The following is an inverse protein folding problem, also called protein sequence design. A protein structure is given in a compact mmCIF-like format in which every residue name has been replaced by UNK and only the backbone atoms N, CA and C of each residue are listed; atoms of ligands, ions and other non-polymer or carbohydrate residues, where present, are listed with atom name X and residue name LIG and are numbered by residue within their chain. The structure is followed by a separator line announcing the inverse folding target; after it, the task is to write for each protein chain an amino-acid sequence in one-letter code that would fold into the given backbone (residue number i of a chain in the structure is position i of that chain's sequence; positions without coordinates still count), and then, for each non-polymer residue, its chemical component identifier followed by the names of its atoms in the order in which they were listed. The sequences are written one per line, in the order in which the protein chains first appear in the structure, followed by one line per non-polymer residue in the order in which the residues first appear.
data_IF_939443513721
#
_entry.id   IF_939443513721
#
_cell.length_a   1.000
_cell.length_b   1.000
_cell.length_c   1.000
_cell.angle_alpha   90.00
_cell.angle_beta   90.00
_cell.angle_gamma   90.00
#
_symmetry.space_group_name_H-M   'P 1'
#
loop_
_entity.id
_entity.type
_entity.pdbx_description
1 polymer ?
#
# COMPACT_ATOMS: atom_id res chain seq x y z
N UNK A 1 -7.71 22.23 3.87
CA UNK A 1 -6.85 20.68 2.59
C UNK A 1 -7.41 19.90 2.60
N UNK A 2 -7.76 19.05 3.60
CA UNK A 2 -8.98 17.93 3.79
C UNK A 2 -9.67 17.90 3.41
N UNK A 3 -10.70 18.81 3.31
CA UNK A 3 -11.81 18.25 2.70
C UNK A 3 -12.08 18.60 1.46
N UNK A 4 -11.02 19.51 0.80
CA UNK A 4 -10.68 20.02 -0.74
C UNK A 4 -10.99 18.29 -1.46
N UNK A 5 -9.35 17.85 -0.60
CA UNK A 5 -8.88 16.63 -1.09
C UNK A 5 -9.92 16.01 -0.98
N UNK A 6 -10.59 15.20 -0.11
CA UNK A 6 -11.38 14.50 -0.42
C UNK A 6 -12.98 14.66 -0.85
N UNK A 7 -13.16 15.97 -1.83
CA UNK A 7 -13.97 16.30 -2.76
C UNK A 7 -13.40 16.26 -4.22
N UNK A 8 -12.24 16.61 -4.10
CA UNK A 8 -11.19 16.07 -5.78
C UNK A 8 -11.36 14.73 -5.41
N UNK A 9 -10.86 13.61 -4.63
CA UNK A 9 -11.34 12.43 -4.96
C UNK A 9 -12.11 11.94 -5.13
N UNK A 10 -13.27 12.02 -4.23
CA UNK A 10 -14.75 11.69 -4.59
C UNK A 10 -15.22 11.86 -6.20
N UNK A 11 -14.88 12.94 -6.64
CA UNK A 11 -15.24 13.01 -7.78
C UNK A 11 -14.67 12.25 -9.10
N UNK A 12 -13.00 11.87 -8.56
CA UNK A 12 -12.21 11.01 -9.88
C UNK A 12 -13.07 9.92 -9.38
N UNK A 13 -12.83 8.83 -7.87
CA UNK A 13 -13.25 8.45 -8.27
C UNK A 13 -15.18 7.50 -8.63
N UNK A 14 -15.77 8.67 -8.91
CA UNK A 14 -17.23 8.29 -9.39
C UNK A 14 -16.93 7.81 -11.15
N UNK A 15 -15.83 8.19 -11.63
CA UNK A 15 -15.66 7.55 -12.96
C UNK A 15 -15.92 5.97 -13.14
N UNK A 16 -17.16 5.57 -13.78
CA UNK A 16 -16.92 4.18 -14.15
C UNK A 16 -15.20 3.55 -14.52
N UNK A 17 -15.78 2.41 -13.85
CA UNK A 17 -14.50 1.19 -14.09
C UNK A 17 -14.59 0.70 -15.30
N UNK A 18 -13.93 0.50 -16.38
CA UNK A 18 -13.36 -0.69 -16.88
C UNK A 18 -13.63 -1.80 -16.50
N UNK A 19 -13.75 -3.47 -17.71
CA UNK A 19 -14.02 -4.58 -16.31
C UNK A 19 -12.36 -5.31 -16.50
N UNK A 20 -12.62 -5.67 -15.55
CA UNK A 20 -11.30 -6.60 -15.24
C UNK A 20 -11.85 -7.90 -15.58
N UNK A 21 -10.86 -8.86 -15.88
CA UNK A 21 -11.13 -10.10 -16.40
C UNK A 21 -9.76 -10.95 -15.35
N UNK A 22 -11.06 -12.27 -14.24
CA UNK A 22 -9.97 -12.74 -13.88
C UNK A 22 -9.47 -14.27 -14.80
N UNK A 23 -7.88 -14.01 -15.27
CA UNK A 23 -7.27 -14.79 -16.14
C UNK A 23 -6.75 -16.22 -15.32
N UNK A 24 -6.40 -16.22 -14.14
CA UNK A 24 -5.84 -17.15 -13.40
C UNK A 24 -6.29 -17.24 -11.58
N UNK A 25 -7.21 -17.84 -11.27
CA UNK A 25 -7.33 -18.21 -9.85
C UNK A 25 -6.28 -19.00 -8.83
N UNK A 26 -5.57 -19.16 -8.37
CA UNK A 26 -5.06 -20.32 -7.19
C UNK A 26 -5.19 -20.22 -5.76
N UNK A 27 -6.35 -19.25 -5.85
CA UNK A 27 -6.75 -18.84 -3.95
C UNK A 27 -7.10 -20.27 -2.90
N UNK A 28 -7.37 -20.95 -4.00
CA UNK A 28 -7.60 -22.30 -3.53
C UNK A 28 -6.52 -23.30 -2.79
N UNK A 29 -5.24 -22.71 -3.32
CA UNK A 29 -4.27 -23.58 -3.47
C UNK A 29 -3.10 -22.94 -2.37
N UNK A 30 -3.45 -21.78 -2.01
CA UNK A 30 -2.69 -20.65 -0.88
C UNK A 30 -3.15 -20.29 0.09
N UNK A 31 -2.62 -20.20 1.47
CA UNK A 31 -3.48 -19.72 3.01
C UNK A 31 -3.67 -18.03 2.72
N UNK A 32 -4.84 -17.81 1.86
CA UNK A 32 -5.05 -16.52 1.48
C UNK A 32 -6.41 -16.40 2.16
N UNK A 33 -7.30 -15.15 2.69
CA UNK A 33 -8.90 -14.81 2.90
C UNK A 33 -9.20 -13.86 1.47
N UNK A 34 -10.38 -14.58 1.20
CA UNK A 34 -11.03 -13.59 0.00
C UNK A 34 -12.06 -12.46 0.76
N UNK A 35 -11.61 -11.11 0.11
CA UNK A 35 -12.45 -10.47 0.62
C UNK A 35 -13.29 -9.73 -0.40
N UNK A 36 -14.69 -9.19 -0.36
CA UNK A 36 -14.98 -8.31 -1.50
C UNK A 36 -16.64 -8.13 -0.98
N UNK A 37 -17.20 -7.11 -1.76
CA UNK A 37 -18.54 -6.76 -1.96
C UNK A 37 -19.33 -7.52 -3.21
N UNK A 38 -20.58 -7.16 -3.58
CA UNK A 38 -20.90 -7.93 -4.59
C UNK A 38 -20.40 -6.50 -5.87
N UNK A 39 -20.52 -5.64 -5.30
CA UNK A 39 -19.82 -4.47 -6.36
C UNK A 39 -18.24 -5.04 -6.67
N UNK A 40 -17.34 -5.27 -5.60
CA UNK A 40 -15.93 -5.35 -5.88
C UNK A 40 -15.66 -6.75 -6.90
N UNK A 41 -16.98 -7.84 -6.62
CA UNK A 41 -16.96 -8.78 -7.33
C UNK A 41 -17.19 -8.71 -8.88
N UNK A 42 -18.24 -7.81 -9.13
CA UNK A 42 -18.86 -7.30 -10.61
C UNK A 42 -17.49 -6.87 -11.23
N UNK A 43 -17.15 -5.64 -10.58
CA UNK A 43 -16.01 -4.82 -10.72
C UNK A 43 -14.71 -5.09 -11.59
N UNK A 44 -14.44 -5.96 -10.89
CA UNK A 44 -12.74 -6.87 -10.37
C UNK A 44 -13.00 -8.25 -10.77
N UNK A 45 -14.00 -9.09 -11.43
CA UNK A 45 -14.27 -10.76 -12.09
C UNK A 45 -13.77 -10.65 -10.53
N UNK A 46 -14.18 -11.01 -9.11
CA UNK A 46 -14.01 -11.83 -8.62
C UNK A 46 -13.46 -11.32 -7.19
N UNK A 47 -12.99 -11.91 -6.14
CA UNK A 47 -13.04 -11.49 -4.83
C UNK A 47 -11.30 -10.77 -4.94
N UNK A 48 -11.11 -10.34 -4.12
CA UNK A 48 -9.49 -9.73 -3.43
C UNK A 48 -9.04 -10.44 -2.24
N UNK A 49 -7.53 -10.70 -2.30
CA UNK A 49 -7.24 -11.96 -1.59
C UNK A 49 -5.87 -11.58 -0.61
N UNK A 50 -5.77 -12.06 0.38
CA UNK A 50 -4.98 -10.95 1.53
C UNK A 50 -4.75 -12.69 2.52
N UNK A 51 -3.32 -12.57 2.60
CA UNK A 51 -2.84 -13.58 3.49
C UNK A 51 -3.37 -13.19 5.27
N UNK A 52 -4.18 -14.05 5.99
CA UNK A 52 -4.42 -13.69 7.13
C UNK A 52 -3.58 -13.19 7.76
N UNK A 53 -3.34 -12.99 9.35
CA UNK A 53 -2.43 -12.49 10.29
C UNK A 53 -2.50 -13.62 11.34
N UNK A 54 -2.13 -15.10 10.62
CA UNK A 54 -1.71 -16.22 11.65
C UNK A 54 -1.13 -16.20 12.88
N UNK A 55 -1.72 -15.51 13.90
CA UNK A 55 -1.08 -15.47 14.83
C UNK A 55 0.39 -14.11 15.06
N UNK A 56 0.48 -14.10 14.34
CA UNK A 56 1.42 -12.61 13.73
C UNK A 56 0.57 -11.23 12.86
N UNK A 57 1.52 -10.67 12.39
CA UNK A 57 1.40 -9.59 11.31
C UNK A 57 1.28 -9.80 9.86
N UNK A 58 0.15 -9.47 8.82
CA UNK A 58 0.64 -9.85 7.46
C UNK A 58 0.93 -8.50 7.08
N UNK A 59 2.02 -8.38 5.69
CA UNK A 59 2.55 -7.25 5.47
C UNK A 59 2.30 -7.35 4.00
N UNK A 60 1.31 -6.98 2.61
CA UNK A 60 1.91 -6.41 1.79
C UNK A 60 2.71 -5.16 1.19
N UNK A 61 2.95 -5.29 -0.07
CA UNK A 61 4.13 -4.83 -1.08
C UNK A 61 3.39 -4.62 -2.66
N UNK A 62 3.09 -3.18 -3.32
CA UNK A 62 2.58 -2.70 -4.71
C UNK A 62 3.28 -1.70 -4.91
N UNK A 63 3.71 -2.33 -6.30
CA UNK A 63 4.19 -2.00 -7.71
C UNK A 63 3.09 -2.00 -8.51
N UNK A 64 3.94 -1.01 -9.20
CA UNK A 64 3.87 -0.55 -10.69
C UNK A 64 4.92 -0.54 -11.59
N UNK A 65 4.62 -1.70 -12.36
CA UNK A 65 6.31 -1.82 -13.26
C UNK A 65 5.61 -1.59 -14.84
N UNK A 66 6.72 -1.86 -15.59
CA UNK A 66 6.43 -1.84 -16.92
C UNK A 66 6.90 -3.12 -17.59
N UNK A 67 6.86 -3.65 -18.81
CA UNK A 67 6.81 -5.14 -18.87
C UNK A 67 8.37 -5.43 -19.20
N UNK A 68 9.38 -4.53 -19.34
CA UNK A 68 10.39 -5.04 -18.82
C UNK A 68 11.19 -5.13 -17.57
N UNK A 69 10.18 -4.75 -16.19
CA UNK A 69 10.17 -5.33 -14.86
C UNK A 69 10.74 -4.06 -13.88
N UNK A 70 10.80 -2.50 -14.82
CA UNK A 70 11.50 -1.82 -14.16
C UNK A 70 10.43 -1.21 -13.32
N UNK A 71 10.76 0.03 -12.83
CA UNK A 71 9.60 0.62 -12.34
C UNK A 71 9.95 2.29 -12.32
N UNK A 72 8.64 3.14 -11.82
CA UNK A 72 9.00 4.48 -12.47
C UNK A 72 9.24 5.20 -10.64
N UNK A 73 10.21 6.20 -10.96
CA UNK A 73 10.52 6.36 -9.19
C UNK A 73 9.71 7.88 -8.88
N UNK A 74 9.22 8.57 -9.96
CA UNK A 74 9.24 10.27 -9.60
C UNK A 74 7.41 10.20 -9.81
N UNK A 75 7.40 9.35 -10.89
CA UNK A 75 5.63 9.32 -11.46
C UNK A 75 5.13 7.80 -11.82
N UNK A 76 4.84 7.12 -10.83
CA UNK A 76 4.27 5.75 -11.47
C UNK A 76 3.23 5.75 -12.17
N UNK A 77 2.50 6.67 -12.37
CA UNK A 77 1.00 6.89 -12.95
C UNK A 77 1.73 6.59 -14.39
N UNK A 78 2.99 7.85 -14.86
CA UNK A 78 3.37 7.36 -15.97
C UNK A 78 3.39 6.05 -17.03
N UNK A 79 3.42 4.96 -15.59
CA UNK A 79 3.24 3.37 -16.06
C UNK A 79 1.77 3.04 -16.86
N UNK A 80 0.68 3.58 -16.62
CA UNK A 80 -0.41 3.76 -17.29
C UNK A 80 -1.25 2.51 -16.71
N UNK A 81 -1.01 2.52 -15.38
CA UNK A 81 -1.81 1.59 -14.41
C UNK A 81 -3.42 2.22 -15.08
N UNK A 82 -3.81 3.65 -14.73
CA UNK A 82 -4.81 4.05 -15.21
C UNK A 82 -5.66 3.97 -13.82
N UNK A 83 -7.22 4.21 -14.01
CA UNK A 83 -8.02 4.40 -12.80
C UNK A 83 -8.31 2.76 -12.29
N UNK A 84 -7.95 2.07 -13.08
CA UNK A 84 -8.42 0.54 -12.71
C UNK A 84 -7.19 -0.16 -11.40
N UNK A 85 -5.85 0.60 -12.26
CA UNK A 85 -4.81 0.42 -10.65
C UNK A 85 -5.20 1.05 -9.98
N UNK A 86 -5.37 2.32 -9.73
CA UNK A 86 -5.93 2.57 -8.38
C UNK A 86 -6.79 2.46 -8.17
N UNK A 87 -7.91 1.63 -8.21
CA UNK A 87 -8.94 1.47 -7.75
C UNK A 87 -8.95 -0.78 -7.41
N UNK A 88 -8.74 -0.78 -8.40
CA UNK A 88 -8.31 -2.35 -7.81
C UNK A 88 -6.96 -2.73 -6.79
N UNK A 89 -5.66 -2.10 -7.24
CA UNK A 89 -4.49 -2.63 -6.49
C UNK A 89 -4.41 -1.58 -5.15
N UNK A 90 -4.39 -0.11 -5.78
CA UNK A 90 -3.63 1.32 -4.68
C UNK A 90 -4.75 0.87 -3.53
N UNK A 91 -6.15 1.12 -4.21
CA UNK A 91 -7.14 1.22 -2.70
C UNK A 91 -7.64 -0.14 -2.15
N UNK A 92 -7.80 -0.96 -3.84
CA UNK A 92 -8.54 -2.13 -3.02
C UNK A 92 -7.34 -3.17 -2.36
N UNK A 93 -6.91 -3.62 -3.15
CA UNK A 93 -5.88 -4.80 -1.83
C UNK A 93 -5.09 -4.30 -1.22
N UNK A 94 -4.55 -2.90 -1.12
CA UNK A 94 -3.10 -2.63 -0.39
C UNK A 94 -4.03 -1.94 0.77
N UNK A 95 -5.55 -1.29 0.54
CA UNK A 95 -6.20 -0.39 1.70
C UNK A 95 -7.14 -0.34 2.37
N UNK A 96 -8.22 -1.44 1.57
CA UNK A 96 -9.40 -1.58 1.94
C UNK A 96 -9.69 -2.65 3.32
N UNK A 97 -9.04 -3.44 3.58
CA UNK A 97 -8.82 -4.21 4.45
C UNK A 97 -7.90 -3.98 5.71
N UNK A 98 -6.85 -3.09 5.17
CA UNK A 98 -5.26 -2.53 6.19
C UNK A 98 -5.80 -1.84 7.38
N UNK A 99 -5.18 -2.75 8.49
CA UNK A 99 -5.54 -1.44 9.48
C UNK A 99 -4.22 -0.32 9.29
N UNK A 100 -3.20 -0.73 8.42
CA UNK A 100 -2.34 0.75 8.58
C UNK A 100 -1.51 0.33 6.77
N UNK A 101 -1.54 1.63 6.25
CA UNK A 101 -0.61 1.38 4.83
C UNK A 101 1.02 2.15 5.84
N UNK A 102 1.80 1.29 5.52
CA UNK A 102 3.38 1.86 5.72
C UNK A 102 3.54 2.61 4.17
N UNK A 103 4.46 3.65 4.38
CA UNK A 103 5.58 4.28 3.05
C UNK A 103 6.91 4.64 3.73
N UNK A 104 7.75 5.15 2.97
CA UNK A 104 9.09 5.65 3.11
C UNK A 104 8.71 7.20 2.93
N UNK A 105 9.72 7.58 3.78
CA UNK A 105 9.66 9.22 3.76
C UNK A 105 10.09 9.58 2.42
N UNK A 106 10.62 8.84 1.67
CA UNK A 106 11.24 9.59 0.21
C UNK A 106 9.68 9.62 -0.90
N UNK A 107 8.76 8.73 0.05
CA UNK A 107 7.19 8.80 -1.25
C UNK A 107 6.49 9.69 -0.38
N UNK A 108 6.53 9.95 0.41
CA UNK A 108 5.45 11.54 0.60
C UNK A 108 5.82 12.58 -0.05
N UNK A 109 4.53 13.20 -0.27
CA UNK A 109 4.32 14.47 -0.65
C UNK A 109 3.07 15.63 -0.04
N UNK A 110 3.18 16.60 0.28
CA UNK A 110 2.42 17.57 1.35
C UNK A 110 1.16 16.94 1.14
N UNK A 111 0.09 16.89 0.06
CA UNK A 111 -1.09 16.14 0.49
C UNK A 111 -0.84 14.57 0.55
N UNK A 112 0.09 14.08 1.00
CA UNK A 112 0.14 12.66 1.16
C UNK A 112 -0.92 11.99 2.05
N UNK A 113 -2.03 11.34 1.97
CA UNK A 113 -2.93 10.14 3.15
C UNK A 113 -3.48 9.00 2.29
N UNK A 114 -2.63 8.14 2.73
CA UNK A 114 -3.48 6.72 1.96
C UNK A 114 -4.18 5.87 2.68
N UNK A 115 -4.89 5.73 1.98
CA UNK A 115 -7.09 5.84 2.08
C UNK A 115 -6.87 5.16 1.13
N UNK A 116 -8.62 4.86 1.19
CA UNK A 116 -9.91 4.58 0.36
C UNK A 116 -10.42 5.45 0.33
N UNK A 117 -10.86 6.27 -1.61
CA UNK A 117 -11.67 6.93 -1.75
C UNK A 117 -12.94 6.70 -2.80
N UNK A 118 -13.09 5.85 -3.32
CA UNK A 118 -14.21 5.09 -3.93
C UNK A 118 -15.16 5.04 -3.20
N UNK A 119 -16.10 5.28 -3.10
CA UNK A 119 -17.47 4.90 -2.41
C UNK A 119 -17.40 3.23 -2.06
N UNK A 120 -17.63 2.62 -2.83
CA UNK A 120 -17.68 1.08 -2.69
C UNK A 120 -17.18 0.33 -1.61
N UNK A 121 -15.61 0.89 -1.99
CA UNK A 121 -14.85 0.43 -1.36
C UNK A 121 -14.62 0.80 -0.01
N UNK A 122 -15.20 2.40 0.24
CA UNK A 122 -15.12 2.78 1.73
C UNK A 122 -16.45 2.04 2.50
N UNK A 123 -17.30 1.61 1.64
CA UNK A 123 -18.30 0.47 2.01
C UNK A 123 -18.28 -0.61 2.72
N UNK A 124 -16.86 -1.18 1.79
CA UNK A 124 -16.38 -2.41 2.29
C UNK A 124 -15.63 -2.40 3.10
N UNK A 125 -14.81 -1.30 3.42
CA UNK A 125 -13.79 -1.07 4.09
C UNK A 125 -14.60 -1.10 6.01
N UNK A 126 -15.75 -0.20 5.64
CA UNK A 126 -16.83 -0.47 6.70
C UNK A 126 -17.15 -1.66 7.24
N UNK A 127 -18.11 -2.36 6.41
CA UNK A 127 -18.29 -3.92 6.59
C UNK A 127 -17.22 -4.06 7.07
N UNK A 128 -16.16 -4.41 7.07
CA UNK A 128 -15.07 -4.61 7.30
C UNK A 128 -15.17 -4.39 9.00
N UNK A 129 -15.81 -3.80 10.16
CA UNK A 129 -15.72 -2.76 10.85
C UNK A 129 -14.01 -2.32 11.02
N UNK A 130 -13.31 -1.83 9.86
CA UNK A 130 -12.26 -0.71 10.15
C UNK A 130 -12.42 0.51 10.52
N UNK A 131 -11.63 1.57 10.82
CA UNK A 131 -11.94 2.89 10.51
C UNK A 131 -11.88 3.33 9.53
N UNK A 132 -12.48 4.35 8.93
CA UNK A 132 -12.59 4.75 7.48
C UNK A 132 -10.86 5.42 7.61
N UNK A 133 -9.89 5.65 8.14
CA UNK A 133 -8.64 5.52 7.07
C UNK A 133 -7.76 4.54 8.33
N UNK A 134 -7.35 3.98 7.36
CA UNK A 134 -5.93 3.21 8.32
C UNK A 134 -5.16 4.25 8.57
N UNK A 135 -4.25 3.47 9.68
CA UNK A 135 -3.37 3.89 10.18
C UNK A 135 -1.99 4.76 9.54
N UNK A 136 -1.30 5.31 8.82
CA UNK A 136 -0.08 5.63 8.86
C UNK A 136 0.81 5.72 9.24
N UNK A 137 1.86 4.34 8.67
CA UNK A 137 3.39 4.32 8.91
C UNK A 137 4.35 4.32 8.00
N UNK A 138 5.23 5.83 8.67
CA UNK A 138 6.04 6.42 8.17
C UNK A 138 7.67 5.71 8.33
N UNK A 139 7.82 5.08 7.42
CA UNK A 139 9.71 4.67 7.57
C UNK A 139 10.54 5.79 7.08
N UNK A 140 11.12 5.89 8.66
CA UNK A 140 12.15 7.70 8.33
C UNK A 140 13.22 7.31 9.16
N UNK A 141 14.56 6.05 9.33
CA UNK A 141 15.62 5.69 9.96
C UNK A 141 16.00 7.09 10.84
N UNK A 142 16.72 8.15 9.85
CA UNK A 142 17.23 9.05 10.33
C UNK A 142 16.24 10.31 10.84
N UNK A 143 14.67 10.52 10.80
CA UNK A 143 13.96 11.39 11.26
C UNK A 143 13.76 12.75 10.36
N UNK A 144 13.87 12.81 9.20
CA UNK A 144 14.06 13.64 7.75
C UNK A 144 13.00 14.15 7.38
N UNK A 145 11.46 12.99 7.85
CA UNK A 145 10.04 13.70 7.36
C UNK A 145 9.96 15.00 7.98
N UNK A 146 9.06 16.09 7.73
CA UNK A 146 8.69 17.24 7.93
C UNK A 146 7.13 17.38 8.71
N UNK A 147 7.09 16.52 9.68
CA UNK A 147 5.24 16.60 9.87
C UNK A 147 4.15 17.49 9.75
N UNK A 148 5.31 18.87 10.17
CA UNK A 148 4.58 20.20 9.27
C UNK A 148 4.01 20.51 8.58
N UNK A 149 4.55 19.80 7.15
CA UNK A 149 4.43 20.05 5.73
C UNK A 149 3.78 19.13 5.08
N UNK A 150 3.13 17.94 5.73
CA UNK A 150 2.70 17.28 5.62
C UNK A 150 1.07 16.36 6.04
N UNK A 151 0.17 16.89 5.35
CA UNK A 151 -1.35 16.07 5.45
C UNK A 151 -1.45 15.16 6.58
N UNK A 152 -0.54 13.99 6.67
CA UNK A 152 -1.46 12.58 7.08
C UNK A 152 -0.89 13.02 8.88
N UNK A 153 0.22 14.04 9.19
CA UNK A 153 0.62 14.49 10.47
C UNK A 153 -0.62 14.98 10.88
N UNK A 154 -1.27 15.89 10.32
CA UNK A 154 -2.21 17.23 10.86
C UNK A 154 -3.32 17.22 10.42
N UNK A 155 -3.90 15.40 10.81
CA UNK A 155 -5.16 14.79 11.29
C UNK A 155 -5.07 14.14 12.27
N UNK A 156 -5.64 14.66 13.15
CA UNK A 156 -6.27 13.65 14.51
C UNK A 156 -6.94 12.58 15.05
N UNK A 157 -7.64 12.57 13.63
CA UNK A 157 -8.50 10.88 13.85
C UNK A 157 -7.74 10.23 13.01
N UNK A 158 -6.18 10.33 12.58
CA UNK A 158 -5.72 9.46 11.34
C UNK A 158 -4.35 9.07 12.82
N UNK A 159 -4.32 7.82 13.20
CA UNK A 159 -2.90 7.15 13.74
C UNK A 159 -1.89 7.19 13.10
N UNK A 160 -0.50 8.22 13.60
CA UNK A 160 0.82 7.92 12.68
C UNK A 160 1.23 7.18 13.67
N UNK A 161 1.84 6.06 13.14
CA UNK A 161 3.28 6.08 13.38
C UNK A 161 5.17 6.01 12.43
N UNK A 162 5.88 6.60 13.34
CA UNK A 162 6.57 6.46 12.57
C UNK A 162 7.87 5.76 13.21
N UNK A 163 8.53 4.99 12.22
CA UNK A 163 9.27 3.89 12.56
C UNK A 163 10.97 4.51 12.19
N UNK A 164 11.37 4.50 13.37
CA UNK A 164 12.80 5.45 13.35
C UNK A 164 13.65 5.06 14.69
N UNK A 165 14.87 5.94 13.93
CA UNK A 165 15.98 5.53 15.36
C UNK A 165 15.92 6.49 16.15
N UNK A 166 16.60 6.19 17.36
CA UNK A 166 16.88 7.04 18.70
C UNK A 166 17.22 8.98 18.09
N UNK A 167 18.35 8.96 17.41
CA UNK A 167 18.28 10.00 17.37
C UNK A 167 17.27 10.75 15.89
N UNK A 168 16.95 9.60 15.34
CA UNK A 168 15.62 10.23 14.63
C UNK A 168 14.24 10.40 15.47
N UNK A 169 14.21 9.89 16.32
CA UNK A 169 13.25 10.30 17.45
C UNK A 169 13.38 11.61 17.81
N UNK A 170 15.16 12.15 18.76
CA UNK A 170 14.90 13.29 18.96
C UNK A 170 14.67 14.29 17.92
N UNK A 171 14.96 13.70 17.20
CA UNK A 171 15.10 15.40 15.80
C UNK A 171 13.61 15.02 15.45
N UNK A 172 12.69 14.56 15.71
CA UNK A 172 11.26 14.53 15.54
C UNK A 172 10.50 15.40 16.55
N UNK A 173 11.56 14.88 17.84
CA UNK A 173 10.51 15.11 19.23
C UNK A 173 10.09 17.22 19.12
N UNK A 174 10.44 18.33 18.57
CA UNK A 174 10.02 19.21 18.40
C UNK A 174 8.44 18.81 17.74
N UNK A 175 7.88 18.43 16.25
CA UNK A 175 7.66 18.23 15.81
C UNK A 175 6.36 17.57 16.00
N UNK A 176 6.54 16.15 16.84
CA UNK A 176 5.87 15.44 17.13
C UNK A 176 4.83 16.01 18.63
N UNK A 177 6.02 17.04 19.52
CA UNK A 177 5.43 17.80 20.54
C UNK A 177 3.73 18.01 20.54
N UNK A 178 3.28 18.80 19.54
CA UNK A 178 1.89 19.13 19.41
C UNK A 178 1.08 18.35 18.57
N UNK A 179 1.38 16.62 18.87
CA UNK A 179 0.99 15.96 17.86
C UNK A 179 0.46 14.36 18.73
N UNK A 180 0.02 14.35 19.73
CA UNK A 180 -0.01 13.34 20.42
C UNK A 180 -1.17 12.18 19.89
N UNK A 181 -1.69 12.01 18.55
CA UNK A 181 -2.10 10.98 17.45
C UNK A 181 -0.54 10.44 16.67
N UNK A 182 0.81 11.14 16.73
CA UNK A 182 2.12 10.66 16.12
C UNK A 182 2.98 9.66 17.29
N UNK A 183 2.73 8.60 17.23
CA UNK A 183 4.03 7.94 18.06
C UNK A 183 5.22 7.44 17.34
N UNK A 184 6.49 7.78 17.68
CA UNK A 184 7.79 7.36 17.01
C UNK A 184 7.97 5.86 18.05
N UNK A 185 7.84 5.07 16.49
CA UNK A 185 8.70 3.51 17.30
C UNK A 185 9.68 3.66 16.91
N UNK A 186 10.54 3.27 18.16
CA UNK A 186 12.02 3.22 18.10
C UNK A 186 12.77 1.88 18.78
N UNK A 187 13.14 1.33 18.14
CA UNK A 187 13.91 0.02 18.34
C UNK A 187 14.94 -0.84 17.41
N UNK A 188 15.75 -1.70 17.58
CA UNK A 188 16.82 -2.16 16.90
C UNK A 188 16.69 -2.67 15.52
N UNK A 189 15.75 -3.12 15.27
CA UNK A 189 15.37 -3.99 14.06
C UNK A 189 14.11 -3.62 13.46
N UNK A 190 14.06 -3.76 12.06
CA UNK A 190 12.44 -3.85 11.57
C UNK A 190 11.47 -4.60 12.42
N UNK A 191 11.79 -6.10 12.69
CA UNK A 191 11.04 -6.86 13.21
C UNK A 191 10.77 -6.51 14.29
N UNK A 192 11.10 -5.81 15.11
CA UNK A 192 10.88 -4.96 16.30
C UNK A 192 10.22 -3.99 16.47
N UNK A 193 10.22 -3.39 15.50
CA UNK A 193 9.46 -2.29 15.57
C UNK A 193 7.83 -2.90 14.49
N UNK A 194 8.06 -3.82 13.73
CA UNK A 194 6.70 -4.06 13.79
C UNK A 194 5.66 -5.24 14.92
N UNK A 195 6.55 -5.70 15.42
CA UNK A 195 5.97 -6.14 16.75
C UNK A 195 5.30 -5.22 17.40
N UNK A 196 5.62 -4.11 18.06
CA UNK A 196 4.96 -2.79 18.52
C UNK A 196 4.20 -2.16 17.50
N UNK A 197 4.01 -2.40 16.49
CA UNK A 197 3.13 -2.10 15.41
C UNK A 197 1.83 -3.33 15.43
N UNK A 198 2.04 -4.39 15.84
CA UNK A 198 1.05 -5.21 15.98
C UNK A 198 0.47 -5.08 17.08
N UNK A 199 1.31 -4.70 18.71
CA UNK A 199 0.90 -4.51 19.95
C UNK A 199 0.23 -3.58 19.97
N UNK A 200 -0.09 -2.89 19.25
CA UNK A 200 -0.73 -1.41 18.92
C UNK A 200 -2.61 -1.65 18.09
N UNK A 201 -2.20 -3.20 17.94
CA UNK A 201 -3.55 -3.93 16.91
C UNK A 201 -3.22 -3.49 15.60
N UNK A 202 -2.16 -3.37 15.17
CA UNK A 202 -1.97 -3.37 13.66
C UNK A 202 -1.39 -4.54 13.26
N UNK A 203 -2.25 -5.48 12.95
CA UNK A 203 -2.14 -6.92 12.43
C UNK A 203 -1.94 -6.95 10.38
N UNK A 204 -2.47 -6.30 10.10
CA UNK A 204 -2.90 -5.96 8.37
C UNK A 204 -1.95 -4.99 8.21
N UNK A 205 -1.18 -4.80 7.32
CA UNK A 205 -0.29 -3.40 6.54
C UNK A 205 0.09 -3.99 5.33
N UNK A 206 -0.43 -2.67 4.85
CA UNK A 206 0.18 -3.03 2.92
C UNK A 206 1.65 -1.58 2.70
N UNK A 207 2.92 -1.74 2.36
CA UNK A 207 3.65 -0.99 1.59
C UNK A 207 3.08 -0.12 0.07
N UNK A 208 3.20 1.08 0.24
CA UNK A 208 2.53 1.88 -1.39
C UNK A 208 3.81 2.51 -1.89
N UNK A 209 4.96 1.73 -2.04
CA UNK A 209 5.72 2.27 -2.66
C UNK A 209 7.22 2.48 -2.03
N UNK A 210 8.05 2.96 -2.67
CA UNK A 210 9.50 2.94 -2.29
C UNK A 210 10.25 2.11 -2.40
N UNK A 211 10.80 1.82 -3.52
CA UNK A 211 11.89 0.27 -3.72
C UNK A 211 12.69 -0.02 -2.47
N UNK A 212 13.37 1.00 -1.85
CA UNK A 212 14.13 1.17 -0.92
C UNK A 212 13.73 0.51 0.19
N UNK A 213 12.31 0.94 0.93
CA UNK A 213 11.26 0.63 1.97
C UNK A 213 10.73 -0.71 1.70
N UNK A 214 10.47 -1.08 0.64
CA UNK A 214 9.86 -2.40 0.03
C UNK A 214 10.93 -3.73 0.07
N UNK A 215 12.40 -3.14 -0.21
CA UNK A 215 13.78 -4.00 -0.22
C UNK A 215 13.81 -4.29 1.32
N UNK A 216 13.62 -3.37 2.25
CA UNK A 216 14.19 -3.22 3.38
C UNK A 216 13.41 -4.28 4.52
N UNK A 217 11.77 -4.41 4.14
CA UNK A 217 10.72 -5.19 4.80
C UNK A 217 11.01 -6.78 4.00
N UNK A 218 10.95 -6.97 2.72
CA UNK A 218 11.78 -8.34 2.49
C UNK A 218 12.63 -8.92 2.79
N UNK A 219 13.67 -8.00 3.07
CA UNK A 219 14.95 -8.38 3.66
C UNK A 219 14.81 -8.95 4.88
N UNK A 220 14.29 -8.10 5.53
CA UNK A 220 13.59 -8.76 7.27
C UNK A 220 12.53 -9.63 7.04
N UNK A 221 11.93 -10.32 6.05
CA UNK A 221 11.08 -11.44 5.98
C UNK A 221 9.74 -11.20 6.89
N UNK A 222 9.12 -9.53 6.12
CA UNK A 222 8.49 -9.52 6.66
C UNK A 222 7.47 -9.45 5.34
N UNK A 223 7.69 -9.42 4.42
CA UNK A 223 6.14 -9.62 3.84
C UNK A 223 5.91 -11.27 3.02
N UNK A 224 4.95 -10.94 3.22
CA UNK A 224 3.84 -11.94 2.96
C UNK A 224 3.16 -12.08 1.35
N UNK A 225 2.56 -10.46 1.25
CA UNK A 225 1.93 -10.66 -0.43
C UNK A 225 2.31 -9.53 -1.33
N UNK A 226 2.80 -9.93 -2.87
CA UNK A 226 2.86 -8.90 -3.42
C UNK A 226 1.90 -8.68 -4.26
N UNK A 227 1.42 -7.25 -5.10
CA UNK A 227 0.54 -6.94 -5.63
C UNK A 227 1.28 -6.24 -6.78
N UNK A 228 1.39 -6.76 -7.89
CA UNK A 228 2.08 -5.92 -9.22
C UNK A 228 1.11 -5.72 -10.21
N UNK A 229 1.07 -4.40 -10.67
CA UNK A 229 0.82 -3.86 -11.79
C UNK A 229 1.64 -4.06 -12.69
N UNK A 230 1.71 -4.94 -13.87
CA UNK A 230 2.41 -4.62 -15.10
C UNK A 230 1.80 -4.03 -16.26
N UNK A 231 2.28 -3.50 -17.01
CA UNK A 231 2.02 -2.30 -18.03
C UNK A 231 2.82 -2.54 -19.15
N UNK A 232 2.27 -1.77 -20.47
CA UNK A 232 3.02 -1.95 -21.63
C UNK A 232 3.90 -0.66 -22.04
N UNK A 233 3.25 0.10 -20.95
CA UNK A 233 4.05 1.40 -21.14
C UNK A 233 5.45 1.44 -21.00
N UNK A 234 6.50 2.39 -21.67
CA UNK A 234 7.99 2.55 -21.69
C UNK A 234 8.41 3.31 -21.42
N UNK A 235 7.64 3.91 -19.81
CA UNK A 235 7.79 5.49 -18.62
C UNK A 235 8.78 4.50 -17.36
N UNK A 236 9.04 3.43 -17.41
CA UNK A 236 10.08 2.93 -16.47
C UNK A 236 11.71 3.92 -16.42
N UNK A 237 11.97 3.88 -15.35
CA UNK A 237 13.45 3.90 -15.33
C UNK A 237 14.15 2.60 -15.52
N UNK A 238 15.26 2.35 -16.30
CA UNK A 238 16.08 1.23 -16.55
C UNK A 238 16.91 1.46 -15.54
N UNK A 239 17.02 -0.08 -15.26
CA UNK A 239 17.48 -1.10 -13.99
C UNK A 239 16.76 -0.78 -12.53
N UNK A 240 15.68 -0.06 -12.52
CA UNK A 240 15.15 -0.49 -11.33
C UNK A 240 13.67 -1.09 -11.39
N UNK A 241 14.30 -2.58 -10.58
CA UNK A 241 13.00 -3.22 -10.38
C UNK A 241 12.58 -3.22 -9.08
N UNK A 242 11.61 -3.45 -8.54
CA UNK A 242 10.83 -3.61 -7.05
C UNK A 242 11.43 -3.84 -6.16
N UNK A 243 12.54 -4.93 -6.36
CA UNK A 243 13.15 -5.29 -5.21
C UNK A 243 14.83 -5.55 -5.99
N UNK A 244 15.52 -4.76 -4.94
CA UNK A 244 17.05 -4.98 -5.41
C UNK A 244 17.92 -5.81 -4.06
N UNK A 245 17.17 -6.16 -3.38
CA UNK A 245 17.83 -6.90 -1.81
C UNK A 245 18.42 -8.26 -2.13
N UNK A 246 19.19 -9.08 -1.10
CA UNK A 246 19.93 -10.20 -1.59
C UNK A 246 19.43 -11.46 -1.26
N UNK A 247 17.58 -11.35 -0.99
CA UNK A 247 17.17 -12.54 -1.11
C UNK A 247 16.89 -13.05 -2.38
N UNK A 248 16.94 -14.51 -2.77
CA UNK A 248 16.20 -15.06 -3.94
C UNK A 248 14.78 -15.34 -3.59
N UNK A 249 13.71 -14.39 -4.13
CA UNK A 249 12.31 -14.42 -4.12
C UNK A 249 11.95 -15.61 -4.95
N UNK A 250 11.08 -16.35 -4.32
CA UNK A 250 10.02 -17.39 -4.94
C UNK A 250 8.99 -16.99 -4.67
N UNK A 251 8.35 -16.46 -5.46
CA UNK A 251 6.95 -15.61 -5.32
C UNK A 251 5.77 -16.69 -6.25
N UNK A 252 4.30 -17.11 -5.42
CA UNK A 252 3.65 -18.07 -5.47
C UNK A 252 2.37 -17.65 -6.13
N UNK A 253 2.29 -17.50 -7.45
CA UNK A 253 0.75 -16.40 -8.01
C UNK A 253 -0.09 -17.18 -7.19
N UNK A 254 -1.35 -16.13 -6.64
CA UNK A 254 -2.79 -16.25 -5.96
C UNK A 254 -3.50 -15.80 -7.04
N UNK A 255 -3.41 -15.22 -7.67
CA UNK A 255 -4.58 -14.47 -8.48
C UNK A 255 -4.08 -13.43 -10.06
N UNK A 256 -4.03 -13.72 -11.06
CA UNK A 256 -4.14 -12.98 -12.43
C UNK A 256 -5.30 -12.26 -12.88
N UNK A 257 -5.23 -10.86 -12.90
CA UNK A 257 -6.43 -10.26 -13.63
C UNK A 257 -5.92 -9.32 -14.59
N UNK A 258 -6.60 -9.33 -15.78
CA UNK A 258 -5.89 -8.24 -16.62
C UNK A 258 -7.46 -7.36 -17.18
N UNK A 259 -7.26 -6.09 -17.99
CA UNK A 259 -7.56 -5.07 -17.99
C UNK A 259 -6.65 -4.62 -19.71
N UNK A 260 -7.62 -4.69 -20.67
CA UNK A 260 -7.21 -3.64 -21.84
C UNK A 260 -7.70 -2.30 -21.82
N UNK A 261 -6.52 -1.26 -21.18
CA UNK A 261 -6.83 -0.28 -21.53
C UNK A 261 -6.06 0.97 -22.59
N UNK A 262 -6.20 1.89 -22.89
CA UNK A 262 -5.68 2.71 -23.50
C UNK A 262 -4.31 2.22 -24.56
N UNK A 263 -3.14 2.17 -23.20
CA UNK A 263 -1.95 1.86 -23.75
C UNK A 263 -2.08 0.60 -23.79
N UNK A 264 -2.95 -0.67 -23.76
CA UNK A 264 -2.42 -2.00 -23.90
C UNK A 264 -3.23 -2.74 -22.99
N UNK A 265 -2.60 -3.73 -22.78
CA UNK A 265 -2.80 -4.94 -21.80
C UNK A 265 -2.04 -4.21 -20.69
N UNK A 266 -2.62 -4.34 -19.52
CA UNK A 266 -2.61 -4.37 -18.08
C UNK A 266 -2.69 -5.36 -17.37
N UNK A 267 -1.74 -6.08 -16.79
CA UNK A 267 -1.91 -7.47 -15.99
C UNK A 267 -1.73 -6.76 -14.28
N UNK A 268 -2.29 -7.37 -13.62
CA UNK A 268 -2.46 -7.29 -12.05
C UNK A 268 -1.95 -8.82 -11.38
N UNK A 269 -1.33 -8.94 -10.83
CA UNK A 269 -0.76 -10.02 -10.46
C UNK A 269 -0.95 -9.87 -9.15
N UNK A 270 -1.18 -10.89 -8.26
CA UNK A 270 -1.03 -11.03 -6.65
C UNK A 270 -0.57 -12.26 -6.89
N UNK A 271 0.75 -12.43 -5.82
CA UNK A 271 1.47 -13.35 -5.22
C UNK A 271 1.65 -13.77 -3.81
N UNK A 272 1.73 -14.49 -3.25
CA UNK A 272 2.64 -14.71 -1.88
C UNK A 272 4.41 -15.52 -2.44
N UNK A 273 4.59 -14.45 -0.75
CA UNK A 273 6.39 -14.77 -0.57
C UNK A 273 6.27 -16.16 0.20
#
# INVERSE_FOLDING_TARGET
MYAALEAKRAQQSAAPLARVRTVEDRSALANVRAIGSGWTRAAFDGAFYETPPDGGSSLGVVFVRSRGGDTATRNPAALGGGTVDEHLIYEGLSRVAADAVVAGAGTLHADALFTVWHPELVDLRRSLRLPRHPAQVVMSADGSVRPDELLLFNLPDVPVFVLTSASGRERLAPFLAPRPWVAAVVRSSLPEQFACLRDAGIRRACSVGGRRSATELVDANLVNDVYLTTTQADGAEPGTPWYVGRRRLEMRTVAIKEWHGEHGLVCFEHGVL
#
